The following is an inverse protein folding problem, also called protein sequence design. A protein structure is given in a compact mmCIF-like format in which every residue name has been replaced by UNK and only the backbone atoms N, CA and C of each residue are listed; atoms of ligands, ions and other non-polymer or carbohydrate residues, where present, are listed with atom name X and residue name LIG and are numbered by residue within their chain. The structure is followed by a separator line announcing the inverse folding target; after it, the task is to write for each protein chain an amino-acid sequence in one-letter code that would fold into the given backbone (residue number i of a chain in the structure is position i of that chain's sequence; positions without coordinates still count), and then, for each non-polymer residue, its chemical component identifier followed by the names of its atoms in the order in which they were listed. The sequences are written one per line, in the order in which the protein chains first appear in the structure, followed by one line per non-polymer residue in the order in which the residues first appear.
data_IF_007129586886
#
_entry.id   IF_007129586886
#
_cell.length_a   1.000
_cell.length_b   1.000
_cell.length_c   1.000
_cell.angle_alpha   90.00
_cell.angle_beta   90.00
_cell.angle_gamma   90.00
#
_symmetry.space_group_name_H-M   'P 1'
#
loop_
_entity.id
_entity.type
_entity.pdbx_description
1 polymer ?
#
# COMPACT_ATOMS: atom_id res chain seq x y z
N UNK A 1 -8.41 15.60 6.94
CA UNK A 1 -9.69 15.28 5.44
C UNK A 1 -10.19 13.99 5.60
N UNK A 2 -11.48 13.72 6.09
CA UNK A 2 -12.09 12.83 6.38
C UNK A 2 -12.10 11.58 5.06
N UNK A 3 -12.64 12.33 3.66
CA UNK A 3 -12.37 11.59 1.74
C UNK A 3 -11.35 10.57 2.22
N UNK A 4 -10.18 11.24 2.45
CA UNK A 4 -9.07 9.79 2.30
C UNK A 4 -9.25 8.43 3.14
N UNK A 5 -9.38 8.85 4.26
CA UNK A 5 -9.87 7.99 5.56
C UNK A 5 -11.09 6.96 5.00
N UNK A 6 -12.00 7.69 4.45
CA UNK A 6 -13.50 6.73 3.46
C UNK A 6 -13.28 6.30 2.45
N UNK A 7 -12.55 6.70 1.57
CA UNK A 7 -12.00 5.70 0.53
C UNK A 7 -10.86 4.49 1.14
N UNK A 8 -10.06 5.08 1.90
CA UNK A 8 -9.32 3.89 2.45
C UNK A 8 -9.77 2.44 2.97
N UNK A 9 -11.31 2.75 3.58
CA UNK A 9 -12.33 2.04 4.17
C UNK A 9 -13.02 1.39 3.56
N UNK A 10 -13.43 1.90 2.05
CA UNK A 10 -13.61 0.99 0.79
C UNK A 10 -12.72 0.21 0.10
N UNK A 11 -11.53 0.77 0.17
CA UNK A 11 -10.57 0.15 -0.68
C UNK A 11 -10.11 -0.86 -0.18
N UNK A 12 -10.23 -1.37 1.58
CA UNK A 12 -9.81 -2.46 2.10
C UNK A 12 -11.05 -3.29 2.05
N UNK A 13 -12.01 -2.90 1.74
CA UNK A 13 -13.20 -3.80 1.68
C UNK A 13 -13.51 -5.40 0.76
N UNK A 14 -12.48 -5.13 -0.15
CA UNK A 14 -11.89 -6.38 -1.10
C UNK A 14 -11.21 -5.85 -1.82
N UNK A 15 -10.05 -6.62 -2.56
CA UNK A 15 -9.45 -6.31 -2.96
C UNK A 15 -9.88 -6.24 -5.20
N UNK A 16 -11.07 -6.39 -5.28
CA UNK A 16 -11.79 -6.21 -6.06
C UNK A 16 -11.87 -4.36 -6.60
N UNK A 17 -12.05 -3.75 -4.76
CA UNK A 17 -12.20 -2.28 -4.86
C UNK A 17 -10.33 -1.72 -5.31
N UNK A 18 -9.83 -2.10 -4.96
CA UNK A 18 -8.39 -1.72 -5.22
C UNK A 18 -7.89 -0.44 -6.46
N UNK A 19 -8.60 -1.20 -7.58
CA UNK A 19 -8.50 -0.11 -8.92
C UNK A 19 -9.35 0.99 -9.19
N UNK A 20 -10.86 0.24 -8.30
CA UNK A 20 -11.66 1.67 -8.80
C UNK A 20 -11.49 2.49 -8.29
N UNK A 21 -10.80 2.53 -6.94
CA UNK A 21 -10.40 3.58 -5.98
C UNK A 21 -9.30 4.24 -6.03
N UNK A 22 -8.49 3.33 -6.65
CA UNK A 22 -7.08 4.30 -6.94
C UNK A 22 -7.24 5.24 -8.06
N UNK A 23 -8.11 4.58 -8.81
CA UNK A 23 -8.36 5.36 -9.94
C UNK A 23 -9.11 7.20 -10.09
N UNK A 24 -10.42 6.36 -8.89
CA UNK A 24 -10.61 8.02 -8.23
C UNK A 24 -9.83 8.66 -7.89
N UNK A 25 -9.28 8.34 -6.60
CA UNK A 25 -8.07 9.00 -5.90
C UNK A 25 -6.99 10.17 -7.18
N UNK A 26 -7.05 8.94 -8.56
CA UNK A 26 -5.80 9.88 -9.18
C UNK A 26 -6.82 10.70 -9.51
N UNK A 27 -7.96 10.79 -9.80
CA UNK A 27 -8.73 11.70 -10.38
C UNK A 27 -9.55 12.55 -9.76
N UNK A 28 -9.27 12.95 -8.29
CA UNK A 28 -9.50 14.05 -7.39
C UNK A 28 -7.73 14.63 -7.36
N UNK A 29 -6.72 13.58 -7.16
CA UNK A 29 -5.87 14.61 -7.16
C UNK A 29 -5.33 15.09 -8.21
N UNK A 30 -5.30 14.89 -10.05
CA UNK A 30 -5.59 15.78 -10.93
C UNK A 30 -6.23 16.82 -11.05
N UNK A 31 -7.41 17.16 -10.04
CA UNK A 31 -8.13 18.43 -10.02
C UNK A 31 -7.85 19.26 -8.76
N UNK A 32 -7.07 18.76 -7.82
CA UNK A 32 -6.90 19.84 -6.75
C UNK A 32 -5.72 20.40 -6.53
N UNK A 33 -5.75 21.71 -6.58
CA UNK A 33 -4.80 22.73 -6.98
C UNK A 33 -3.90 22.98 -5.59
N UNK A 34 -4.20 22.25 -4.58
CA UNK A 34 -3.15 22.32 -3.15
C UNK A 34 -2.92 20.50 -2.92
N UNK A 35 -3.43 20.02 -3.70
CA UNK A 35 -2.49 18.59 -2.91
C UNK A 35 -2.72 17.74 -2.00
N UNK A 36 -3.76 18.66 -1.27
CA UNK A 36 -4.18 18.54 0.45
C UNK A 36 -4.87 17.04 0.30
N UNK A 37 -5.35 16.53 -0.66
CA UNK A 37 -6.01 14.75 -0.58
C UNK A 37 -4.67 14.00 -0.81
N UNK A 38 -3.61 14.51 -1.49
CA UNK A 38 -3.07 13.38 -2.39
C UNK A 38 -1.88 13.41 -0.32
N UNK A 39 -1.73 14.59 -0.28
CA UNK A 39 -0.85 14.43 1.28
C UNK A 39 -1.40 13.75 2.19
N UNK A 40 -2.94 13.84 2.64
CA UNK A 40 -4.08 12.82 3.06
C UNK A 40 -3.81 11.82 3.13
N UNK A 41 -3.53 11.17 1.68
CA UNK A 41 -4.22 10.12 1.26
C UNK A 41 -2.53 9.29 2.08
N UNK A 42 -1.54 10.19 1.22
CA UNK A 42 -0.11 9.21 1.98
C UNK A 42 0.16 9.29 2.91
N UNK A 43 -0.20 10.10 4.75
CA UNK A 43 -0.52 10.04 5.57
C UNK A 43 -1.32 9.19 6.24
N UNK A 44 -2.33 8.87 5.63
CA UNK A 44 -3.35 7.86 6.17
C UNK A 44 -3.14 6.15 5.35
N UNK A 45 -2.46 6.08 4.45
CA UNK A 45 -1.51 4.77 4.13
C UNK A 45 -0.01 4.47 4.99
N UNK A 46 0.61 5.84 5.27
CA UNK A 46 1.60 5.07 6.69
C UNK A 46 0.64 4.53 7.93
N UNK A 47 0.00 5.47 8.44
CA UNK A 47 -1.02 5.48 9.72
C UNK A 47 -1.71 4.14 9.79
N UNK A 48 -1.89 3.65 8.85
CA UNK A 48 -2.86 2.29 8.59
C UNK A 48 -1.86 1.57 8.32
N UNK A 49 -0.51 1.57 8.29
CA UNK A 49 0.34 0.31 7.92
C UNK A 49 0.84 0.29 9.95
N UNK A 50 1.24 1.27 10.87
CA UNK A 50 1.71 1.20 11.37
C UNK A 50 0.97 1.14 12.68
N UNK A 51 -0.43 1.22 12.29
CA UNK A 51 -1.47 0.95 13.29
C UNK A 51 -2.10 -0.65 12.55
N UNK A 52 -1.17 -1.15 11.58
CA UNK A 52 -1.99 -2.59 10.70
C UNK A 52 -2.54 -3.97 11.42
N UNK A 53 -2.48 -3.51 12.67
CA UNK A 53 -3.04 -5.05 13.94
C UNK A 53 -4.60 -4.39 14.06
N UNK A 54 -4.43 -3.67 13.75
CA UNK A 54 -5.52 -2.64 14.05
C UNK A 54 -7.01 -2.06 13.29
N UNK A 55 -6.09 -1.90 12.87
CA UNK A 55 -7.18 -1.25 11.57
C UNK A 55 -7.08 -2.40 10.54
N UNK A 56 -6.35 -2.98 10.08
CA UNK A 56 -6.51 -4.28 9.32
C UNK A 56 -6.09 -5.51 9.66
N UNK A 57 -6.09 -5.94 11.15
CA UNK A 57 -6.21 -7.06 11.36
C UNK A 57 -7.44 -7.67 11.27
N UNK A 58 -7.28 -9.39 11.35
CA UNK A 58 -8.85 -10.06 11.78
C UNK A 58 -9.89 -9.12 12.47
N UNK A 59 -10.95 -9.35 12.04
CA UNK A 59 -12.28 -9.21 12.33
C UNK A 59 -12.67 -9.71 13.70
N UNK A 60 -12.41 -8.88 14.75
CA UNK A 60 -12.72 -9.78 15.94
C UNK A 60 -13.53 -11.04 16.04
N UNK A 61 -13.55 -12.17 16.43
CA UNK A 61 -14.11 -13.81 16.85
C UNK A 61 -13.91 -14.68 15.58
N UNK A 62 -12.81 -14.21 14.51
CA UNK A 62 -12.37 -15.41 13.75
C UNK A 62 -11.35 -15.66 13.91
N UNK A 63 -11.17 -17.29 14.21
CA UNK A 63 -9.48 -17.57 14.36
C UNK A 63 -8.97 -17.82 12.57
N UNK A 64 -9.06 -17.12 11.57
CA UNK A 64 -9.14 -17.18 10.43
C UNK A 64 -7.51 -16.12 10.79
N UNK A 65 -6.29 -16.99 10.44
CA UNK A 65 -5.01 -16.21 10.07
C UNK A 65 -4.87 -14.98 9.01
N UNK A 66 -5.86 -15.24 8.09
CA UNK A 66 -5.82 -14.65 7.15
C UNK A 66 -6.50 -13.02 6.92
N UNK A 67 -5.54 -11.90 7.02
CA UNK A 67 -5.95 -10.43 6.81
C UNK A 67 -6.49 -9.96 6.16
N UNK A 68 -7.57 -10.34 5.23
CA UNK A 68 -8.03 -9.89 3.82
C UNK A 68 -8.25 -8.20 3.84
N UNK A 69 -8.00 -7.82 4.55
CA UNK A 69 -8.35 -6.28 4.80
C UNK A 69 -6.62 -5.89 4.56
N UNK A 70 -5.59 -6.62 5.27
CA UNK A 70 -4.22 -6.30 5.13
C UNK A 70 -3.64 -6.48 3.45
N UNK A 71 -4.30 -7.63 2.93
CA UNK A 71 -4.30 -8.09 1.50
C UNK A 71 -4.74 -7.10 0.60
N UNK A 72 -6.31 -6.43 0.85
CA UNK A 72 -6.72 -5.59 0.14
C UNK A 72 -6.09 -4.27 0.33
N UNK A 73 -5.01 -3.91 1.38
CA UNK A 73 -4.66 -2.71 1.58
C UNK A 73 -3.31 -2.64 0.90
N UNK A 74 -2.50 -3.62 0.37
CA UNK A 74 -1.41 -4.01 -0.54
C UNK A 74 -1.97 -3.47 -1.57
N UNK A 75 -2.82 -3.81 -2.09
CA UNK A 75 -3.59 -4.40 -3.90
C UNK A 75 -3.62 -2.82 -4.33
N UNK A 76 -4.43 -1.86 -3.27
CA UNK A 76 -4.53 -0.83 -3.26
C UNK A 76 -3.42 0.45 -3.24
N UNK A 77 -2.46 -0.05 -2.43
CA UNK A 77 -1.06 0.68 -2.48
C UNK A 77 -0.50 0.64 -3.72
N UNK A 78 -0.34 -1.06 -4.32
CA UNK A 78 0.11 -1.08 -5.53
C UNK A 78 -0.23 -0.70 -6.59
N UNK A 79 -1.92 0.05 -6.69
CA UNK A 79 -2.53 -0.12 -7.89
C UNK A 79 -2.39 1.23 -7.89
N UNK A 80 -2.25 1.85 -6.94
CA UNK A 80 -1.58 4.19 -6.27
C UNK A 80 -0.35 3.87 -6.86
N UNK A 81 0.29 3.09 -6.70
CA UNK A 81 2.06 3.11 -6.59
C UNK A 81 2.21 3.57 -8.61
N UNK A 82 1.37 2.35 -8.97
CA UNK A 82 1.73 2.02 -10.33
C UNK A 82 0.83 3.19 -11.23
N UNK A 83 -0.37 3.73 -10.57
CA UNK A 83 -1.02 5.26 -11.36
C UNK A 83 -0.35 6.56 -11.27
N UNK A 84 0.51 6.53 -10.14
CA UNK A 84 1.30 7.76 -9.87
C UNK A 84 2.32 7.96 -10.49
N UNK A 85 2.97 6.36 -10.78
CA UNK A 85 4.02 6.49 -11.39
C UNK A 85 3.39 6.31 -13.25
N UNK A 86 2.66 5.91 -13.60
CA UNK A 86 2.49 6.05 -15.36
C UNK A 86 1.61 7.35 -15.49
N UNK A 87 1.23 8.34 -14.81
CA UNK A 87 0.73 9.20 -15.21
C UNK A 87 1.66 10.55 -15.08
N UNK A 88 2.81 10.38 -14.29
CA UNK A 88 3.76 10.96 -14.27
C UNK A 88 3.47 12.67 -13.93
N UNK A 89 1.96 12.83 -12.64
CA UNK A 89 1.55 13.80 -12.53
C UNK A 89 2.25 14.77 -12.32
N UNK A 90 2.64 16.22 -12.32
CA UNK A 90 3.42 17.17 -12.03
C UNK A 90 3.27 17.56 -10.45
N UNK A 91 3.53 16.64 -9.43
CA UNK A 91 2.86 16.97 -8.27
C UNK A 91 4.24 17.92 -7.27
N UNK A 92 3.96 18.65 -6.73
CA UNK A 92 4.34 19.49 -5.73
C UNK A 92 4.88 18.75 -4.58
N UNK A 93 4.01 17.82 -3.74
CA UNK A 93 3.72 17.09 -3.00
C UNK A 93 5.13 16.80 -2.83
N UNK A 94 5.57 17.13 -1.93
CA UNK A 94 7.23 16.17 -0.79
C UNK A 94 6.39 15.42 0.75
N UNK A 95 6.47 14.46 1.04
CA UNK A 95 5.95 13.84 2.15
C UNK A 95 7.13 14.60 2.61
N UNK A 96 8.08 14.92 3.67
CA UNK A 96 9.24 15.41 4.39
C UNK A 96 10.76 15.19 3.95
N UNK A 97 10.20 16.01 2.35
CA UNK A 97 11.47 15.72 0.97
C UNK A 97 11.37 14.52 0.33
N UNK A 98 10.60 13.15 0.58
CA UNK A 98 10.34 11.85 0.03
C UNK A 98 8.93 12.76 -1.56
N UNK A 99 9.42 12.05 -2.34
CA UNK A 99 7.97 12.31 -3.42
C UNK A 99 7.07 11.35 -3.40
N UNK A 100 5.76 11.36 -3.61
CA UNK A 100 4.75 10.94 -3.34
C UNK A 100 5.13 9.02 -3.57
N UNK A 101 5.26 9.14 -5.05
CA UNK A 101 5.59 7.35 -5.29
C UNK A 101 6.47 6.48 -4.20
N UNK A 102 7.30 7.05 -3.87
CA UNK A 102 8.66 6.55 -2.84
C UNK A 102 7.87 6.57 -1.50
N UNK A 103 7.09 7.15 -0.91
CA UNK A 103 6.20 7.13 -0.02
C UNK A 103 5.57 5.79 -0.09
N UNK A 104 4.41 5.45 -1.25
CA UNK A 104 3.98 4.39 -1.54
C UNK A 104 4.67 3.06 -1.60
N UNK A 105 6.13 3.25 -2.31
CA UNK A 105 7.01 1.87 -2.45
C UNK A 105 7.57 1.45 -1.30
N UNK A 106 7.50 2.26 0.07
CA UNK A 106 8.19 2.07 1.17
C UNK A 106 7.38 1.35 1.99
N UNK A 107 6.04 2.17 1.96
CA UNK A 107 4.96 1.41 2.46
C UNK A 107 4.92 -0.02 2.13
N UNK A 108 4.68 -0.06 1.15
CA UNK A 108 4.46 -1.90 0.65
C UNK A 108 6.11 -2.26 0.46
N UNK A 109 7.16 -1.98 0.60
CA UNK A 109 7.97 -2.39 0.96
C UNK A 109 7.77 -3.61 2.30
N UNK A 110 7.61 -2.70 3.39
CA UNK A 110 7.36 -2.81 4.49
C UNK A 110 5.97 -4.11 4.97
N UNK A 111 4.88 -3.12 3.79
CA UNK A 111 3.78 -4.71 4.09
C UNK A 111 4.64 -5.79 3.21
N UNK A 112 5.46 -6.10 2.30
CA UNK A 112 5.86 -7.22 2.07
C UNK A 112 6.77 -7.80 2.52
N UNK A 113 7.51 -7.22 3.65
CA UNK A 113 8.14 -7.79 4.55
C UNK A 113 7.50 -8.49 6.05
N UNK A 114 6.61 -7.76 6.34
CA UNK A 114 5.07 -8.42 7.70
C UNK A 114 4.54 -9.57 7.04
N UNK A 115 4.46 -9.90 6.01
CA UNK A 115 3.79 -11.35 5.18
C UNK A 115 5.11 -12.01 5.13
N UNK A 116 6.18 -12.30 5.06
CA UNK A 116 7.42 -13.21 5.40
C UNK A 116 7.67 -13.01 7.22
N UNK A 117 7.46 -12.32 7.83
CA UNK A 117 7.76 -12.45 9.11
C UNK A 117 7.00 -13.96 9.78
N UNK A 118 8.05 -15.17 10.75
CA UNK A 118 7.21 -15.80 11.43
C UNK A 118 6.13 -15.38 12.25
N UNK A 119 5.12 -16.12 12.77
CA UNK A 119 4.68 -17.46 12.06
C UNK A 119 3.97 -16.68 10.35
N UNK A 120 4.31 -17.45 9.76
CA UNK A 120 4.09 -17.12 8.00
C UNK A 120 2.20 -17.54 8.21
N UNK A 121 1.14 -16.51 8.16
CA UNK A 121 -0.38 -16.39 8.56
C UNK A 121 -1.12 -17.65 7.57
N UNK A 122 -1.03 -16.77 6.35
CA UNK A 122 -1.71 -17.52 5.55
C UNK A 122 -1.21 -17.62 4.06
N UNK A 123 -1.54 -18.71 3.00
CA UNK A 123 -1.26 -18.63 1.63
C UNK A 123 -2.15 -17.46 0.99
N UNK A 124 -2.90 -16.90 1.25
CA UNK A 124 -3.41 -15.79 0.68
C UNK A 124 -2.38 -14.78 1.17
N UNK A 125 -2.05 -14.51 1.82
CA UNK A 125 -0.79 -13.29 2.07
C UNK A 125 0.06 -13.43 1.57
N UNK A 126 0.51 -14.96 1.10
CA UNK A 126 1.85 -15.53 0.15
C UNK A 126 1.62 -14.98 -1.23
N UNK A 127 0.28 -15.20 -1.77
CA UNK A 127 -0.01 -14.86 -3.03
C UNK A 127 -0.11 -13.58 -3.13
N UNK A 128 -0.63 -12.72 -2.14
CA UNK A 128 -0.67 -11.44 -2.55
C UNK A 128 0.81 -10.63 -2.71
N UNK A 129 1.98 -11.53 -1.64
CA UNK A 129 3.32 -10.77 -1.88
C UNK A 129 3.72 -11.33 -3.19
N UNK A 130 3.48 -12.47 -3.54
CA UNK A 130 3.94 -12.50 -4.77
C UNK A 130 3.37 -11.74 -6.18
N UNK A 131 1.91 -11.40 -6.10
CA UNK A 131 1.20 -10.55 -6.97
C UNK A 131 2.35 -9.30 -6.77
N UNK A 132 1.77 -8.82 -5.64
CA UNK A 132 2.96 -6.83 -5.71
C UNK A 132 3.99 -7.17 -5.72
N UNK A 133 4.71 -8.32 -5.49
CA UNK A 133 6.33 -8.37 -6.06
C UNK A 133 6.55 -8.08 -7.65
N UNK A 134 5.63 -8.96 -8.31
CA UNK A 134 5.85 -8.95 -9.93
C UNK A 134 5.57 -7.54 -9.87
N UNK A 135 4.58 -6.78 -9.28
CA UNK A 135 4.57 -5.11 -9.88
C UNK A 135 5.51 -4.39 -9.70
N UNK A 136 5.95 -4.65 -8.49
CA UNK A 136 6.61 -3.44 -8.37
C UNK A 136 8.69 -4.13 -7.75
N UNK A 137 8.80 -5.06 -8.20
CA UNK A 137 9.60 -5.65 -7.59
C UNK A 137 11.10 -5.20 -8.23
N UNK A 138 11.26 -4.57 -9.49
CA UNK A 138 12.39 -3.64 -9.94
C UNK A 138 12.48 -2.47 -9.16
N UNK A 139 10.78 -1.98 -9.11
CA UNK A 139 11.28 -0.60 -8.73
C UNK A 139 11.91 -0.47 -7.09
N UNK A 140 11.74 -1.82 -5.98
CA UNK A 140 12.44 -2.46 -5.09
C UNK A 140 13.44 -2.37 -4.78
N UNK A 141 14.05 -3.21 -6.09
CA UNK A 141 15.52 -3.27 -5.96
C UNK A 141 16.49 -1.76 -6.77
N UNK A 142 15.91 -1.09 -7.56
CA UNK A 142 16.26 0.14 -7.69
C UNK A 142 16.24 1.20 -6.50
N UNK A 143 15.25 1.04 -5.87
CA UNK A 143 15.28 2.61 -5.28
C UNK A 143 15.22 1.86 -3.69
N UNK A 144 14.97 0.70 -3.16
CA UNK A 144 14.93 0.22 -1.67
C UNK A 144 15.94 -1.27 -2.04
N UNK A 145 17.06 -1.36 -2.24
CA UNK A 145 17.98 -2.72 -2.73
C UNK A 145 18.20 -3.23 -1.28
N UNK A 146 18.17 -2.57 -0.21
CA UNK A 146 18.77 -3.33 1.10
C UNK A 146 17.77 -3.49 1.46
N UNK A 147 16.32 -3.17 1.55
CA UNK A 147 14.69 -3.51 2.16
C UNK A 147 14.31 -5.02 0.68
N UNK A 148 14.70 -4.74 -0.29
CA UNK A 148 14.58 -6.13 -0.87
C UNK A 148 15.60 -7.31 -0.64
N UNK A 149 16.91 -6.96 -0.47
CA UNK A 149 17.57 -7.53 -0.27
C UNK A 149 17.15 -8.72 1.75
N UNK A 150 16.67 -8.03 2.74
CA UNK A 150 16.26 -8.07 3.80
C UNK A 150 14.94 -9.03 3.49
N UNK A 151 14.25 -8.92 2.80
CA UNK A 151 13.13 -9.45 2.22
C UNK A 151 13.17 -10.84 1.40
N UNK A 152 14.36 -10.98 0.96
CA UNK A 152 14.59 -12.49 0.09
C UNK A 152 15.48 -13.06 1.08
N UNK A 153 16.26 -12.43 2.21
CA UNK A 153 16.38 -13.26 3.35
C UNK A 153 15.67 -13.99 4.36
N UNK A 154 14.45 -13.14 4.59
CA UNK A 154 13.23 -13.68 5.67
C UNK A 154 12.72 -14.86 4.78
N UNK A 155 12.90 -15.54 3.18
CA UNK A 155 12.06 -16.25 2.39
C UNK A 155 12.77 -17.52 2.66
N UNK A 156 14.21 -17.42 2.35
CA UNK A 156 15.26 -18.49 2.17
C UNK A 156 15.12 -19.47 2.94
#
# INVERSE_FOLDING_TARGET
MELATHLMHRAVDGRRYALPISRLCISIIAKEKKETFLEALLNTCRQWYQERDKVLGPLMNIKNPARPRFTAFMAFLTEMFCQLKRRQLQLRTECDGVPPPMVLLTVLGKCCEDCVKPPVRSLSEIECLFFVLTCIGRDLEMHLPQQLETLLAEVR
#
